data_IF_550314848224
#
_entry.id   IF_550314848224
#
_cell.length_a   1.000
_cell.length_b   1.000
_cell.length_c   1.000
_cell.angle_alpha   90.00
_cell.angle_beta   90.00
_cell.angle_gamma   90.00
#
_symmetry.space_group_name_H-M   'P 1'
#
loop_
_entity.id
_entity.type
_entity.pdbx_description
1 polymer ?
#
# COMPACT_ATOMS: atom_id res chain seq x y z
N UNK A 1 18.21 -4.81 -16.14
CA UNK A 1 17.27 -4.73 -15.07
C UNK A 1 16.17 -5.42 -16.24
N UNK A 2 15.83 -5.82 -15.91
CA UNK A 2 14.04 -6.63 -16.46
C UNK A 2 12.87 -5.45 -17.30
N UNK A 3 12.70 -5.73 -18.10
CA UNK A 3 11.74 -4.60 -18.75
C UNK A 3 10.08 -5.36 -17.77
N UNK A 4 9.86 -4.19 -17.21
CA UNK A 4 8.71 -4.69 -16.48
C UNK A 4 7.73 -3.77 -16.92
N UNK A 5 6.65 -4.47 -17.35
CA UNK A 5 4.83 -4.16 -17.93
C UNK A 5 4.07 -4.12 -16.41
N UNK A 6 4.01 -2.71 -16.23
CA UNK A 6 2.56 -2.40 -15.23
C UNK A 6 1.22 -2.20 -16.01
N UNK A 7 0.43 -2.99 -14.79
CA UNK A 7 -1.12 -3.66 -15.77
C UNK A 7 -1.52 -3.05 -14.14
N UNK A 8 -2.70 -2.18 -14.37
CA UNK A 8 -3.44 -1.66 -13.45
C UNK A 8 -4.85 -2.90 -13.32
N UNK A 9 -5.48 -2.93 -12.24
CA UNK A 9 -6.71 -3.65 -12.08
C UNK A 9 -7.88 -3.25 -10.82
N UNK A 10 -8.89 -3.32 -11.25
CA UNK A 10 -10.36 -2.71 -10.28
C UNK A 10 -10.59 -4.02 -9.87
N UNK A 11 -11.92 -3.81 -9.08
CA UNK A 11 -12.07 -4.41 -7.69
C UNK A 11 -12.84 -5.57 -9.27
N UNK A 12 -13.10 -5.51 -9.87
CA UNK A 12 -13.68 -6.63 -10.95
C UNK A 12 -13.07 -7.41 -11.30
N UNK A 13 -11.74 -7.12 -11.26
CA UNK A 13 -10.50 -8.17 -11.52
C UNK A 13 -10.08 -8.82 -10.72
N UNK A 14 -10.06 -8.97 -9.29
CA UNK A 14 -9.61 -9.41 -8.21
C UNK A 14 -9.91 -10.65 -8.25
N UNK A 15 -11.01 -10.92 -8.76
CA UNK A 15 -10.88 -12.92 -8.83
C UNK A 15 -9.57 -13.15 -9.89
N UNK A 16 -9.18 -12.43 -10.57
CA UNK A 16 -8.15 -13.05 -11.85
C UNK A 16 -6.62 -12.84 -10.61
N UNK A 17 -6.49 -11.69 -10.05
CA UNK A 17 -5.20 -11.70 -9.44
C UNK A 17 -5.16 -11.65 -7.82
N UNK A 18 -6.28 -12.34 -7.12
CA UNK A 18 -6.61 -12.83 -6.02
C UNK A 18 -5.10 -13.42 -5.37
N UNK A 19 -4.88 -14.25 -6.01
CA UNK A 19 -4.13 -15.58 -5.43
C UNK A 19 -2.67 -15.48 -6.09
N UNK A 20 -2.37 -14.55 -6.88
CA UNK A 20 -1.04 -13.96 -7.63
C UNK A 20 -1.02 -12.82 -6.11
N UNK A 21 -1.31 -11.68 -5.98
CA UNK A 21 -1.29 -11.23 -4.78
C UNK A 21 -0.61 -12.05 -3.25
N UNK A 22 -1.76 -13.18 -3.14
CA UNK A 22 -1.24 -13.73 -1.98
C UNK A 22 0.13 -14.10 -2.04
N UNK A 23 0.39 -14.57 -3.22
CA UNK A 23 1.91 -15.15 -3.95
C UNK A 23 2.49 -14.45 -3.44
N UNK A 24 2.73 -13.34 -3.86
CA UNK A 24 3.64 -12.21 -3.47
C UNK A 24 4.08 -11.91 -2.18
N UNK A 25 2.96 -11.69 -1.54
CA UNK A 25 2.60 -11.29 -0.28
C UNK A 25 3.70 -12.41 0.42
N UNK A 26 3.32 -13.93 0.28
CA UNK A 26 3.94 -14.88 1.26
C UNK A 26 5.65 -14.90 1.09
N UNK A 27 5.61 -14.80 -0.37
CA UNK A 27 7.43 -14.49 -0.82
C UNK A 27 7.97 -13.66 -0.21
N UNK A 28 7.60 -12.15 -0.01
CA UNK A 28 8.25 -11.20 0.56
C UNK A 28 8.18 -10.89 1.67
N UNK A 29 7.33 -11.95 2.86
CA UNK A 29 7.49 -12.17 4.06
C UNK A 29 9.13 -12.89 4.52
N UNK A 30 9.24 -13.95 3.59
CA UNK A 30 10.20 -14.73 3.45
C UNK A 30 10.51 -15.80 4.43
N UNK A 31 9.61 -16.38 5.10
CA UNK A 31 9.62 -17.03 6.17
C UNK A 31 7.67 -17.25 6.61
N UNK A 32 7.74 -18.49 7.90
CA UNK A 32 6.09 -18.42 8.54
C UNK A 32 5.57 -16.92 8.62
N UNK A 33 3.98 -17.25 8.59
CA UNK A 33 3.95 -16.52 9.10
C UNK A 33 2.77 -15.79 10.35
N UNK A 34 3.33 -14.94 10.96
CA UNK A 34 2.57 -14.51 12.26
C UNK A 34 0.51 -14.62 12.27
N UNK A 35 0.78 -15.02 13.29
CA UNK A 35 -0.80 -14.94 13.30
C UNK A 35 -1.95 -13.84 12.53
N UNK A 36 -1.13 -12.13 12.63
CA UNK A 36 -1.32 -11.11 11.70
C UNK A 36 -1.52 -11.43 10.60
N UNK A 37 -0.10 -11.78 9.91
CA UNK A 37 0.15 -11.94 8.80
C UNK A 37 -0.89 -13.17 7.73
N UNK A 38 -1.19 -14.09 8.91
CA UNK A 38 -1.88 -15.20 7.99
C UNK A 38 -3.25 -14.75 7.85
N UNK A 39 -3.82 -13.90 8.21
CA UNK A 39 -5.21 -12.67 7.97
C UNK A 39 -5.12 -11.95 6.63
N UNK A 40 -3.55 -11.94 5.97
CA UNK A 40 -3.68 -11.32 4.56
C UNK A 40 -5.09 -11.56 3.30
N UNK A 41 -5.61 -13.02 3.13
CA UNK A 41 -5.93 -13.16 2.67
C UNK A 41 -7.58 -12.15 2.63
N UNK A 42 -8.04 -12.38 4.04
CA UNK A 42 -9.11 -11.39 4.11
C UNK A 42 -9.23 -9.81 4.24
N UNK A 43 -7.84 -9.53 3.90
CA UNK A 43 -7.73 -8.15 3.63
C UNK A 43 -7.73 -7.72 2.29
N UNK A 44 -6.88 -8.97 1.61
CA UNK A 44 -7.20 -8.93 0.42
C UNK A 44 -8.84 -8.58 -0.30
N UNK A 45 -9.35 -9.31 0.41
CA UNK A 45 -10.98 -9.68 -0.05
C UNK A 45 -11.10 -8.34 0.73
N UNK A 46 -11.47 -7.69 1.77
CA UNK A 46 -11.89 -6.45 2.56
C UNK A 46 -11.31 -5.40 1.24
N UNK A 47 -10.19 -4.89 1.09
CA UNK A 47 -9.69 -4.17 0.24
C UNK A 47 -10.46 -3.91 -1.37
N UNK A 48 -10.47 -5.27 -1.78
CA UNK A 48 -10.81 -5.71 -2.97
C UNK A 48 -12.08 -5.73 -3.66
N UNK A 49 -13.03 -5.72 -2.97
CA UNK A 49 -14.37 -5.51 -2.59
C UNK A 49 -14.75 -3.57 -2.46
N UNK A 50 -13.97 -2.83 -2.17
CA UNK A 50 -14.11 -1.69 -2.08
C UNK A 50 -14.42 -0.59 -3.60
N UNK A 51 -15.63 0.30 -3.37
CA UNK A 51 -15.72 0.86 -4.36
C UNK A 51 -14.35 2.02 -4.86
N UNK A 52 -13.56 1.69 -5.80
CA UNK A 52 -12.35 3.01 -6.19
C UNK A 52 -11.21 1.88 -6.00
N UNK A 53 -11.08 0.67 -5.73
CA UNK A 53 -9.96 0.07 -6.08
C UNK A 53 -9.30 -0.19 -6.51
N UNK A 54 -7.83 0.13 -6.20
CA UNK A 54 -6.95 -0.16 -7.37
C UNK A 54 -5.76 -0.55 -7.33
N UNK A 55 -5.56 -1.91 -7.95
CA UNK A 55 -4.28 -2.39 -8.02
C UNK A 55 -2.73 -2.47 -8.97
N UNK A 56 -1.88 -1.75 -8.93
CA UNK A 56 -1.05 -2.04 -10.12
C UNK A 56 0.09 -2.72 -9.55
N UNK A 57 0.14 -3.71 -10.68
CA UNK A 57 1.32 -4.99 -10.53
C UNK A 57 2.80 -4.99 -11.48
N UNK A 58 3.51 -5.24 -11.10
CA UNK A 58 4.75 -5.52 -12.32
C UNK A 58 4.71 -6.66 -12.68
N UNK A 59 5.26 -6.92 -13.94
CA UNK A 59 5.13 -8.21 -14.30
C UNK A 59 6.09 -7.98 -15.56
N UNK A 60 6.68 -9.53 -14.87
CA UNK A 60 8.48 -9.51 -15.56
C UNK A 60 7.85 -10.58 -16.69
N UNK A 61 7.49 -10.65 -17.98
CA UNK A 61 6.88 -11.84 -18.87
C UNK A 61 5.47 -12.38 -18.41
N UNK A 62 5.63 -13.38 -17.60
CA UNK A 62 4.56 -14.11 -16.85
C UNK A 62 4.58 -14.36 -15.26
N UNK A 63 5.69 -13.70 -15.07
CA UNK A 63 5.91 -13.71 -13.76
C UNK A 63 5.52 -12.50 -12.85
N UNK A 64 4.29 -12.51 -11.88
CA UNK A 64 4.23 -11.09 -11.13
C UNK A 64 5.29 -10.88 -10.15
N UNK A 65 6.23 -9.84 -10.24
CA UNK A 65 7.40 -9.11 -9.53
C UNK A 65 6.96 -8.54 -8.51
N UNK A 66 6.02 -7.98 -7.83
CA UNK A 66 5.34 -6.85 -6.92
C UNK A 66 4.13 -6.55 -7.41
N UNK A 67 3.15 -5.75 -6.33
CA UNK A 67 2.63 -4.98 -6.22
C UNK A 67 2.40 -4.19 -5.20
N UNK A 68 0.77 -2.97 -5.70
CA UNK A 68 0.65 -2.15 -4.49
C UNK A 68 -0.75 -1.76 -5.13
N UNK A 69 -1.74 -1.87 -3.65
CA UNK A 69 -3.38 -1.29 -3.99
C UNK A 69 -3.17 -0.40 -2.72
N UNK A 70 -4.71 0.00 -2.65
CA UNK A 70 -5.28 0.74 -2.17
C UNK A 70 -6.66 1.25 -2.48
N UNK A 71 -7.74 2.02 -1.63
CA UNK A 71 -8.70 2.31 -2.11
C UNK A 71 -9.11 3.88 -1.55
N UNK A 72 -9.99 4.34 -1.70
CA UNK A 72 -9.96 5.92 -0.98
C UNK A 72 -10.92 5.61 0.27
N UNK A 73 -10.39 6.28 1.12
CA UNK A 73 -10.67 6.72 2.48
C UNK A 73 -12.50 6.69 2.50
N UNK A 74 -12.88 6.28 3.71
CA UNK A 74 -14.49 6.93 3.85
C UNK A 74 -14.20 8.27 4.81
N UNK A 75 -14.97 8.79 4.18
CA UNK A 75 -14.93 10.34 5.06
C UNK A 75 -15.17 10.36 6.24
N UNK A 76 -14.44 11.11 7.19
CA UNK A 76 -14.32 11.10 8.93
C UNK A 76 -13.79 10.02 9.62
N UNK A 77 -13.16 8.54 8.52
CA UNK A 77 -12.68 7.42 9.03
C UNK A 77 -11.45 7.26 8.61
N UNK A 78 -10.41 8.67 8.61
CA UNK A 78 -9.11 8.51 7.63
C UNK A 78 -8.27 8.16 8.67
N UNK A 79 -7.30 7.37 8.36
CA UNK A 79 -6.02 7.02 9.55
C UNK A 79 -5.82 7.83 10.21
N UNK A 80 -5.54 8.70 9.32
CA UNK A 80 -4.69 10.39 10.01
C UNK A 80 -5.40 11.16 10.41
N UNK A 81 -7.03 11.08 10.85
CA UNK A 81 -7.84 11.99 11.06
C UNK A 81 -7.82 12.13 13.07
N UNK A 82 -7.26 11.41 13.28
CA UNK A 82 -7.60 11.63 14.95
C UNK A 82 -6.10 12.30 15.18
N UNK A 83 -5.32 12.04 14.49
CA UNK A 83 -3.79 12.95 14.80
C UNK A 83 -3.42 14.21 14.08
N UNK A 84 -4.25 14.25 13.27
CA UNK A 84 -4.02 16.11 12.63
C UNK A 84 -5.09 17.08 12.81
N UNK A 85 -5.03 17.83 13.55
CA UNK A 85 -5.82 18.87 14.28
C UNK A 85 -5.00 20.06 14.30
N UNK A 86 -5.29 21.40 14.02
CA UNK A 86 -6.58 21.38 12.63
C UNK A 86 -6.61 20.41 11.58
N UNK A 87 -7.85 19.71 11.47
CA UNK A 87 -7.96 19.31 9.71
C UNK A 87 -7.51 19.78 8.98
N UNK A 88 -6.83 19.20 7.72
CA UNK A 88 -6.38 20.55 6.26
C UNK A 88 -7.56 20.71 6.25
N UNK A 89 -7.58 21.65 5.34
CA UNK A 89 -8.78 22.07 4.31
C UNK A 89 -9.83 21.41 3.13
N UNK A 90 -8.83 20.67 2.91
CA UNK A 90 -8.96 19.63 1.69
C UNK A 90 -8.57 18.02 2.37
N UNK A 91 -9.88 17.46 2.41
CA UNK A 91 -9.32 16.08 3.21
C UNK A 91 -9.64 14.46 2.44
N UNK A 92 -10.05 14.81 0.99
CA UNK A 92 -10.23 13.32 0.15
C UNK A 92 -9.08 12.69 0.43
N UNK A 93 -8.95 11.75 0.63
CA UNK A 93 -7.51 10.78 1.28
C UNK A 93 -8.33 9.36 0.20
N UNK A 94 -6.72 9.17 -0.38
CA UNK A 94 -6.62 7.70 -0.96
C UNK A 94 -5.76 6.74 0.26
N UNK A 95 -6.36 5.67 0.73
CA UNK A 95 -5.46 4.79 1.40
C UNK A 95 -4.72 3.96 1.11
N UNK A 96 -3.54 4.10 1.04
CA UNK A 96 -2.94 3.09 0.10
C UNK A 96 -2.40 2.06 1.36
N UNK A 97 -2.71 0.79 1.03
CA UNK A 97 -2.94 -0.18 2.01
C UNK A 97 -1.75 -1.21 2.18
N UNK A 98 -1.23 -1.38 1.01
CA UNK A 98 -0.16 -2.71 0.52
C UNK A 98 0.41 -2.43 -0.35
N UNK A 99 1.88 -2.81 -0.23
CA UNK A 99 2.88 -2.84 -1.16
C UNK A 99 3.81 -4.21 -0.59
N UNK A 100 4.11 -5.13 -1.47
CA UNK A 100 5.25 -6.05 -1.87
C UNK A 100 5.75 -6.36 -3.15
N UNK A 101 7.16 -6.77 -2.65
CA UNK A 101 8.01 -7.47 -3.97
C UNK A 101 8.68 -8.65 -3.10
N UNK A 102 8.28 -9.50 -4.62
CA UNK A 102 9.03 -10.59 -4.14
C UNK A 102 10.86 -10.63 -4.34
N UNK A 103 11.35 -11.13 -3.32
CA UNK A 103 12.91 -11.09 -2.86
C UNK A 103 13.81 -10.78 -3.86
N UNK A 104 13.04 -11.91 -4.58
CA UNK A 104 14.33 -12.07 -6.28
C UNK A 104 14.17 -10.44 -6.71
N UNK A 105 13.25 -10.09 -6.97
CA UNK A 105 13.06 -8.26 -7.51
C UNK A 105 13.48 -7.13 -6.55
N UNK A 106 14.17 -7.57 -5.28
CA UNK A 106 14.27 -6.51 -4.70
C UNK A 106 15.40 -5.79 -5.16
N UNK A 107 15.54 -3.99 -4.69
CA UNK A 107 16.71 -3.49 -4.85
C UNK A 107 16.54 -3.05 -6.62
N UNK A 108 15.63 -3.05 -6.91
CA UNK A 108 15.63 -2.62 -8.72
C UNK A 108 14.96 -1.55 -8.60
N UNK A 109 14.33 -1.20 -7.52
CA UNK A 109 13.52 0.34 -7.72
C UNK A 109 11.99 0.07 -7.94
N UNK A 110 11.46 -1.05 -8.01
CA UNK A 110 9.81 -1.81 -8.39
C UNK A 110 9.23 -0.82 -7.14
N UNK A 111 9.50 -1.23 -5.61
CA UNK A 111 8.40 -0.41 -4.85
C UNK A 111 8.26 1.08 -5.22
N UNK A 112 9.47 1.91 -5.43
CA UNK A 112 9.28 3.42 -6.37
C UNK A 112 7.88 3.41 -7.27
N UNK A 113 8.35 2.75 -8.32
CA UNK A 113 7.59 2.58 -9.61
C UNK A 113 5.73 2.08 -9.57
N UNK A 114 5.98 0.83 -8.37
CA UNK A 114 4.32 0.28 -8.04
C UNK A 114 3.98 2.07 -7.29
N UNK A 115 4.56 2.33 -6.49
CA UNK A 115 3.66 3.21 -5.36
C UNK A 115 3.03 4.84 -6.25
N UNK A 116 4.51 5.06 -7.42
CA UNK A 116 4.58 6.28 -7.99
C UNK A 116 3.26 6.02 -9.03
N UNK A 117 2.95 4.88 -9.93
CA UNK A 117 2.01 4.06 -10.72
C UNK A 117 0.83 4.09 -10.25
N UNK A 118 0.91 3.59 -8.52
CA UNK A 118 -0.65 3.55 -7.78
C UNK A 118 -1.01 4.53 -7.61
N UNK A 119 -0.75 6.02 -7.17
CA UNK A 119 -0.58 7.28 -6.84
C UNK A 119 -0.66 8.23 -8.13
N UNK A 120 -0.39 8.08 -9.06
CA UNK A 120 -0.28 8.80 -10.53
C UNK A 120 -1.23 9.92 -10.96
N UNK A 121 -2.58 8.84 -11.00
CA UNK A 121 -3.73 9.83 -11.34
C UNK A 121 -4.64 9.87 -10.58
N UNK A 122 -4.08 9.86 -9.18
CA UNK A 122 -5.42 9.86 -7.89
C UNK A 122 -5.90 11.18 -8.10
N UNK A 123 -7.05 11.67 -7.77
CA UNK A 123 -7.62 12.76 -7.71
C UNK A 123 -7.91 13.53 -6.23
N UNK A 124 -7.60 12.56 -5.10
CA UNK A 124 -7.47 12.52 -4.00
C UNK A 124 -6.75 13.78 -3.60
N UNK A 125 -6.74 14.52 -2.66
CA UNK A 125 -6.22 15.12 -2.23
C UNK A 125 -4.30 14.91 -1.04
N UNK A 126 -4.71 13.25 -0.63
CA UNK A 126 -3.85 13.08 0.27
C UNK A 126 -4.08 11.79 -0.05
N UNK A 127 -2.72 11.29 0.33
CA UNK A 127 -2.69 9.92 0.54
C UNK A 127 -2.07 8.98 1.98
N UNK A 128 -2.31 8.60 2.28
CA UNK A 128 -2.58 7.94 3.66
C UNK A 128 -1.88 6.64 3.72
N UNK A 129 -0.78 6.02 4.38
CA UNK A 129 -0.55 4.41 4.80
C UNK A 129 -0.18 4.40 6.59
N UNK A 130 0.03 3.13 6.38
CA UNK A 130 0.81 2.17 7.60
C UNK A 130 2.20 1.83 7.40
N UNK A 131 2.66 1.87 8.01
CA UNK A 131 4.52 1.03 8.21
C UNK A 131 4.59 0.88 9.57
N UNK A 132 5.36 -0.47 9.76
CA UNK A 132 5.64 -1.43 10.72
C UNK A 132 6.55 0.03 11.63
N UNK A 133 6.61 0.10 12.64
CA UNK A 133 7.42 0.90 13.67
C UNK A 133 9.14 0.55 13.76
N UNK A 134 8.64 -1.02 13.28
CA UNK A 134 10.11 -2.39 13.30
C UNK A 134 10.64 -2.08 11.91
N UNK A 135 10.30 -1.34 10.98
CA UNK A 135 10.69 -1.12 9.96
C UNK A 135 11.47 0.09 9.60
N UNK A 136 12.49 0.51 10.54
CA UNK A 136 12.81 2.05 9.98
C UNK A 136 13.30 2.40 8.57
N UNK A 137 14.04 1.47 7.39
CA UNK A 137 13.88 1.68 6.38
C UNK A 137 13.24 1.84 5.27
N UNK A 138 11.92 1.23 5.87
CA UNK A 138 10.56 1.37 5.15
C UNK A 138 10.23 2.85 5.56
N UNK A 139 10.00 3.17 6.70
CA UNK A 139 9.81 4.51 7.10
C UNK A 139 10.38 5.43 6.56
N UNK A 140 11.85 5.37 6.05
CA UNK A 140 12.47 6.09 5.55
C UNK A 140 12.49 6.53 3.97
N UNK A 141 12.25 5.76 3.19
CA UNK A 141 12.01 5.31 1.82
C UNK A 141 10.43 6.08 1.81
N UNK A 142 9.20 6.00 2.45
CA UNK A 142 7.97 7.06 2.47
C UNK A 142 8.28 8.63 2.42
N UNK A 143 9.61 8.40 3.60
CA UNK A 143 9.53 9.97 4.01
C UNK A 143 10.37 10.54 2.89
N UNK A 144 10.86 9.96 2.20
CA UNK A 144 11.56 10.63 0.79
C UNK A 144 10.36 10.31 -0.24
N UNK A 145 9.50 9.70 0.07
CA UNK A 145 8.59 10.58 -1.52
C UNK A 145 7.66 11.64 -1.05
N UNK A 146 7.81 11.71 0.90
CA UNK A 146 6.91 13.65 0.97
C UNK A 146 5.81 13.11 2.08
N UNK A 147 6.00 11.80 2.07
CA UNK A 147 5.09 11.35 3.89
C UNK A 147 5.60 11.58 5.27
N UNK A 148 4.90 12.04 5.82
CA UNK A 148 5.30 12.86 6.95
C UNK A 148 4.43 11.53 8.49
N UNK A 149 5.13 11.16 9.68
CA UNK A 149 4.49 10.55 10.22
C UNK A 149 3.90 11.60 11.04
N UNK A 150 2.76 11.15 11.30
CA UNK A 150 1.83 12.24 12.12
C UNK A 150 0.59 11.26 13.54
N UNK A 151 1.20 9.96 13.71
CA UNK A 151 1.20 9.40 14.77
C UNK A 151 1.42 7.74 14.73
N UNK A 152 0.92 6.87 15.75
CA UNK A 152 0.79 5.53 15.92
C UNK A 152 -0.46 4.85 16.16
N UNK A 153 -0.77 3.96 15.50
CA UNK A 153 -1.65 3.18 15.96
C UNK A 153 -1.73 1.41 15.76
N UNK A 154 -2.72 0.82 16.07
CA UNK A 154 -2.59 -0.75 15.71
C UNK A 154 -3.86 -0.70 15.02
N UNK A 155 -3.59 -1.70 13.70
CA UNK A 155 -4.61 -2.12 13.01
C UNK A 155 -5.61 -3.20 13.71
N UNK A 156 -5.43 -4.01 14.26
CA UNK A 156 -5.94 -4.94 15.19
C UNK A 156 -5.43 -5.25 16.41
N UNK A 157 -6.05 -6.33 17.41
CA UNK A 157 -5.12 -6.17 18.60
C UNK A 157 -3.82 -7.41 18.56
N UNK A 158 -3.71 -8.13 17.36
CA UNK A 158 -2.75 -8.75 17.33
C UNK A 158 -1.73 -8.12 16.01
N UNK A 159 -1.72 -7.29 16.07
CA UNK A 159 -1.25 -6.19 14.49
C UNK A 159 -0.09 -5.76 15.38
N UNK A 160 1.14 -5.52 14.91
CA UNK A 160 2.48 -4.56 15.15
C UNK A 160 1.38 -3.35 15.49
N UNK A 161 2.85 -2.05 16.13
CA UNK A 161 2.75 -0.73 16.18
C UNK A 161 2.94 -0.19 14.67
N UNK A 162 2.19 0.30 14.27
CA UNK A 162 2.32 1.44 12.78
C UNK A 162 2.48 2.23 13.02
N UNK A 163 3.47 3.53 12.09
CA UNK A 163 3.52 4.89 12.18
C UNK A 163 2.59 5.19 10.72
N UNK A 164 1.23 6.04 11.31
CA UNK A 164 0.45 6.82 10.55
C UNK A 164 1.07 7.42 9.56
N UNK A 165 1.18 7.57 8.43
CA UNK A 165 1.89 8.62 7.68
C UNK A 165 1.01 9.12 6.44
N UNK A 166 1.50 10.50 6.42
CA UNK A 166 0.71 11.28 5.35
C UNK A 166 1.36 12.19 4.53
N UNK A 167 0.77 12.35 2.96
CA UNK A 167 1.40 13.26 1.89
C UNK A 167 0.24 13.26 0.81
N UNK A 168 1.06 15.02 1.08
CA UNK A 168 -0.05 15.91 -0.12
C UNK A 168 -0.02 14.65 -1.39
N UNK A 169 -1.23 14.72 -2.24
CA UNK A 169 -1.12 14.32 -3.71
C UNK A 169 -0.99 15.29 -4.60
N UNK A 170 -0.24 15.65 -5.62
CA UNK A 170 0.64 14.68 -6.30
C UNK A 170 1.74 14.64 -5.77
N UNK A 171 2.24 13.04 -5.22
CA UNK A 171 3.88 13.27 -4.99
C UNK A 171 4.82 13.94 -5.60
N UNK A 172 5.73 14.52 -4.63
CA UNK A 172 6.83 15.73 -5.75
C UNK A 172 8.03 14.61 -6.07
N UNK A 173 8.69 14.88 -7.44
CA UNK A 173 9.08 14.70 -8.20
C UNK A 173 10.62 13.21 -7.25
#
# INVERSE_FOLDING_TARGET
MADLDLRTYTREDLPQIRQTIIDIHADAQGGPLDDFRKKFPWYVDHWGSREGYLCVMAWDGDTAAGFAYGAPAVDGREWWREYVDPAPEKTLTFSYSELAVRQSYRKQGIADLLSRALLEDRTEDLAVLLVDVTHPRVQALYEDWGFKKVGEQRAAPDSPIFAVMLAELPLSP
#
